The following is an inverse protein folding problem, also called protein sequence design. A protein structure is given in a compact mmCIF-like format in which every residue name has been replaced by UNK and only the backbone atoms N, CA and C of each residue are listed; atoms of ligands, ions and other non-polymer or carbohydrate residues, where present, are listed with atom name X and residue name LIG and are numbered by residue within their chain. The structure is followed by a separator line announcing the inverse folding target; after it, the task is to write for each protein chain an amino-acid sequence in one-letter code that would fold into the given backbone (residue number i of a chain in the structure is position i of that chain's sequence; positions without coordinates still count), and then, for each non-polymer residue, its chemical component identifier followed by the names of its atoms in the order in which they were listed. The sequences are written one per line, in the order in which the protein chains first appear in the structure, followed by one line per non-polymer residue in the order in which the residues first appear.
data_IF_275999397930
#
_entry.id   IF_275999397930
#
_cell.length_a   1.000
_cell.length_b   1.000
_cell.length_c   1.000
_cell.angle_alpha   90.00
_cell.angle_beta   90.00
_cell.angle_gamma   90.00
#
_symmetry.space_group_name_H-M   'P 1'
#
loop_
_entity.id
_entity.type
_entity.pdbx_description
1 polymer ?
#
# COMPACT_ATOMS: atom_id res chain seq x y z
N UNK A 1 18.97 -27.49 3.71
CA UNK A 1 18.16 -27.93 2.09
C UNK A 1 18.16 -26.04 1.66
N UNK A 2 19.22 -25.47 1.04
CA UNK A 2 19.32 -23.92 0.82
C UNK A 2 18.21 -23.52 -0.43
N UNK A 3 17.36 -22.67 0.11
CA UNK A 3 16.68 -21.93 -1.00
C UNK A 3 17.20 -21.06 -1.85
N UNK A 4 17.59 -21.47 -2.67
CA UNK A 4 18.46 -21.16 -4.21
C UNK A 4 17.90 -19.56 -3.92
N UNK A 5 18.57 -18.46 -4.67
CA UNK A 5 17.95 -17.21 -4.87
C UNK A 5 17.70 -17.08 -6.11
N UNK A 6 17.38 -18.09 -6.79
CA UNK A 6 16.44 -18.05 -8.29
C UNK A 6 14.93 -18.35 -7.71
N UNK A 7 14.44 -18.98 -6.51
CA UNK A 7 12.98 -19.15 -6.47
C UNK A 7 12.34 -18.09 -5.74
N UNK A 8 13.14 -17.09 -5.56
CA UNK A 8 12.55 -16.04 -5.21
C UNK A 8 12.02 -14.61 -6.05
N UNK A 9 12.51 -15.18 -7.14
CA UNK A 9 11.48 -14.53 -8.05
C UNK A 9 10.43 -14.94 -8.43
N UNK A 10 10.29 -16.26 -8.40
CA UNK A 10 9.12 -16.91 -8.78
C UNK A 10 8.18 -16.80 -7.72
N UNK A 11 8.44 -16.80 -5.65
CA UNK A 11 7.65 -16.77 -5.38
C UNK A 11 7.05 -15.27 -4.90
N UNK A 12 7.92 -13.91 -5.56
CA UNK A 12 7.16 -12.92 -5.11
C UNK A 12 6.19 -12.67 -6.15
N UNK A 13 5.98 -12.88 -7.02
CA UNK A 13 4.79 -12.73 -7.35
C UNK A 13 3.23 -13.30 -6.88
N UNK A 14 3.39 -15.06 -6.57
CA UNK A 14 2.67 -15.29 -5.56
C UNK A 14 2.39 -14.89 -4.31
N UNK A 15 3.12 -14.17 -3.71
CA UNK A 15 2.90 -13.18 -2.31
C UNK A 15 2.55 -12.25 -2.58
N UNK A 16 3.08 -11.70 -3.45
CA UNK A 16 2.39 -10.40 -4.24
C UNK A 16 0.91 -10.36 -3.89
N UNK A 17 0.29 -11.61 -5.44
CA UNK A 17 -0.86 -11.87 -5.65
C UNK A 17 -1.72 -11.85 -4.10
N UNK A 18 -1.22 -13.23 -3.44
CA UNK A 18 -1.93 -13.25 -2.36
C UNK A 18 -2.14 -11.91 -1.25
N UNK A 19 -0.83 -11.09 -1.43
CA UNK A 19 -1.22 -9.92 -0.47
C UNK A 19 -2.20 -9.00 -1.22
N UNK A 20 -2.36 -9.04 -2.22
CA UNK A 20 -3.06 -7.94 -2.99
C UNK A 20 -4.55 -8.02 -3.39
N UNK A 21 -5.61 -9.45 -2.42
CA UNK A 21 -6.45 -10.05 -2.51
C UNK A 21 -7.52 -9.29 -1.11
N UNK A 22 -6.88 -9.55 -0.37
CA UNK A 22 -7.30 -9.80 0.88
C UNK A 22 -7.67 -7.88 1.25
N UNK A 23 -7.19 -6.97 1.13
CA UNK A 23 -7.36 -5.66 0.98
C UNK A 23 -8.92 -5.10 0.35
N UNK A 24 -8.82 -5.88 -0.78
CA UNK A 24 -10.24 -5.59 -1.31
C UNK A 24 -11.37 -6.45 -0.92
N UNK A 25 -11.40 -7.48 -0.83
CA UNK A 25 -12.38 -8.30 -0.48
C UNK A 25 -12.52 -7.42 1.54
N UNK A 26 -11.55 -6.99 2.27
CA UNK A 26 -12.00 -6.41 3.42
C UNK A 26 -12.60 -4.87 3.08
N UNK A 27 -12.52 -4.34 2.29
CA UNK A 27 -13.06 -2.98 1.74
C UNK A 27 -14.56 -3.43 1.43
N UNK A 28 -14.62 -4.24 0.56
CA UNK A 28 -16.27 -4.75 0.20
C UNK A 28 -16.94 -4.95 1.28
N UNK A 29 -16.30 -5.99 1.92
CA UNK A 29 -17.08 -6.15 2.95
C UNK A 29 -17.34 -5.42 3.90
N UNK A 30 -16.32 -4.56 4.42
CA UNK A 30 -16.51 -3.75 5.65
C UNK A 30 -17.47 -2.80 5.22
N UNK A 31 -17.48 -2.13 3.97
CA UNK A 31 -18.09 -0.68 3.54
C UNK A 31 -19.60 -1.87 3.64
N UNK A 32 -20.15 -2.88 2.79
CA UNK A 32 -21.15 -3.46 2.79
C UNK A 32 -21.79 -3.36 3.89
N UNK A 33 -20.95 -4.22 5.04
CA UNK A 33 -21.50 -4.12 6.54
C UNK A 33 -21.94 -2.44 6.71
N UNK A 34 -21.39 -1.33 6.77
CA UNK A 34 -21.36 -0.34 6.91
C UNK A 34 -22.16 0.14 6.42
N UNK A 35 -22.76 0.22 5.13
CA UNK A 35 -23.86 0.85 4.53
C UNK A 35 -24.64 0.30 4.83
N UNK A 36 -25.55 -1.13 5.21
CA UNK A 36 -26.33 -1.49 6.60
C UNK A 36 -26.44 -1.83 7.69
N UNK A 37 -25.63 -0.99 8.53
CA UNK A 37 -25.64 -0.79 9.61
C UNK A 37 -25.65 1.06 9.60
N UNK A 38 -25.45 1.62 9.17
CA UNK A 38 -25.92 3.24 8.63
C UNK A 38 -27.72 3.13 7.73
N UNK A 39 -27.76 2.49 7.15
CA UNK A 39 -29.55 2.43 6.54
C UNK A 39 -30.11 1.79 8.07
N UNK A 40 -30.37 1.08 8.55
CA UNK A 40 -30.78 0.08 9.77
C UNK A 40 -30.43 1.19 11.14
N UNK A 41 -29.23 1.94 11.30
CA UNK A 41 -29.66 3.28 12.25
C UNK A 41 -30.12 4.17 11.91
N UNK A 42 -30.13 4.64 10.30
CA UNK A 42 -31.30 5.67 10.02
C UNK A 42 -32.59 5.61 10.57
N UNK A 43 -32.98 4.39 10.00
CA UNK A 43 -34.39 3.28 9.88
C UNK A 43 -34.56 3.69 11.73
N UNK A 44 -34.02 3.03 12.41
CA UNK A 44 -34.49 3.16 13.92
C UNK A 44 -34.03 4.31 14.89
N UNK A 45 -33.25 5.53 14.02
CA UNK A 45 -33.52 6.69 14.68
C UNK A 45 -34.53 7.73 13.99
N UNK A 46 -34.96 7.24 12.93
CA UNK A 46 -36.35 8.05 12.79
C UNK A 46 -37.99 7.20 13.30
N UNK A 47 -37.53 6.01 13.71
CA UNK A 47 -39.01 5.70 14.53
C UNK A 47 -38.74 6.04 15.59
N UNK A 48 -37.85 5.74 16.47
CA UNK A 48 -37.40 5.85 17.98
C UNK A 48 -37.74 7.38 18.62
N UNK A 49 -39.12 7.35 19.85
CA UNK A 49 -38.89 8.70 19.99
C UNK A 49 -37.73 9.05 21.13
N UNK A 50 -36.53 8.56 21.14
CA UNK A 50 -35.39 8.89 22.50
C UNK A 50 -34.56 9.03 20.98
N UNK A 51 -33.78 10.53 21.58
CA UNK A 51 -32.58 10.52 21.21
C UNK A 51 -31.00 9.81 21.00
N UNK A 52 -31.27 9.39 22.09
CA UNK A 52 -30.36 7.67 21.80
C UNK A 52 -30.49 6.94 21.00
N UNK A 53 -31.58 6.85 20.00
CA UNK A 53 -31.89 6.00 19.18
C UNK A 53 -30.61 6.00 18.25
N UNK A 54 -30.12 7.39 18.31
CA UNK A 54 -29.27 8.02 17.03
C UNK A 54 -27.77 7.34 17.00
N UNK A 55 -27.43 6.87 18.14
CA UNK A 55 -25.85 6.14 18.37
C UNK A 55 -25.31 5.97 17.69
N UNK A 56 -25.91 4.19 17.61
CA UNK A 56 -25.90 3.43 16.20
C UNK A 56 -25.49 4.12 15.02
N UNK A 57 -26.29 5.18 14.22
CA UNK A 57 -26.36 5.36 12.95
C UNK A 57 -25.22 6.51 13.35
N UNK A 58 -25.19 7.54 14.53
CA UNK A 58 -23.37 7.95 14.70
C UNK A 58 -22.41 7.54 14.23
N UNK A 59 -21.92 6.22 14.98
CA UNK A 59 -20.97 5.12 14.96
C UNK A 59 -20.82 4.92 13.77
N UNK A 60 -21.90 4.05 13.23
CA UNK A 60 -21.73 3.99 11.20
C UNK A 60 -20.84 4.93 10.73
N UNK A 61 -21.63 6.38 10.61
CA UNK A 61 -21.37 7.19 10.05
C UNK A 61 -19.35 7.61 10.24
N UNK A 62 -19.13 7.35 11.56
CA UNK A 62 -17.47 7.62 11.59
C UNK A 62 -16.89 6.80 10.95
N UNK A 63 -17.47 4.79 11.11
CA UNK A 63 -16.93 4.01 10.67
C UNK A 63 -16.97 4.27 9.04
N UNK A 64 -17.63 4.61 8.55
CA UNK A 64 -18.33 5.04 7.17
C UNK A 64 -17.23 5.52 6.11
N UNK A 65 -16.85 6.67 7.07
CA UNK A 65 -15.53 7.65 6.87
C UNK A 65 -14.41 7.07 6.60
N UNK A 66 -13.93 6.23 7.97
CA UNK A 66 -12.53 5.28 7.57
C UNK A 66 -12.38 4.41 6.88
N UNK A 67 -13.51 3.68 6.31
CA UNK A 67 -14.00 2.67 5.21
C UNK A 67 -13.78 2.99 3.98
N UNK A 68 -14.21 4.03 3.75
CA UNK A 68 -14.22 5.33 2.75
C UNK A 68 -12.71 5.45 2.33
N UNK A 69 -12.22 6.60 3.33
CA UNK A 69 -10.95 6.67 3.34
C UNK A 69 -9.79 5.36 2.99
N UNK A 70 -10.11 4.26 3.56
CA UNK A 70 -9.38 3.02 2.76
C UNK A 70 -8.97 2.65 1.73
N UNK A 71 -10.43 2.98 1.53
CA UNK A 71 -10.80 2.88 -0.53
C UNK A 71 -10.56 3.65 -1.02
N UNK A 72 -10.25 4.53 -0.52
CA UNK A 72 -9.41 5.77 -1.75
C UNK A 72 -8.21 5.39 -1.48
N UNK A 73 -7.83 5.45 -0.45
CA UNK A 73 -6.18 5.53 -0.73
C UNK A 73 -5.87 3.94 -1.00
N UNK A 74 -6.72 3.37 -1.07
CA UNK A 74 -5.96 1.93 -1.50
C UNK A 74 -5.72 1.79 -3.10
N UNK A 75 -7.60 2.52 -3.45
CA UNK A 75 -7.64 2.87 -5.11
C UNK A 75 -6.08 3.58 -5.86
N UNK A 76 -5.87 5.00 -4.55
CA UNK A 76 -4.57 5.48 -5.48
C UNK A 76 -3.02 4.56 -5.29
N UNK A 77 -3.20 3.58 -4.42
CA UNK A 77 -1.94 2.87 -4.49
C UNK A 77 -2.28 1.69 -5.35
N UNK A 78 -3.17 1.24 -6.01
CA UNK A 78 -3.31 0.73 -7.03
C UNK A 78 -3.06 1.00 -8.15
N UNK A 79 -3.19 2.05 -8.54
CA UNK A 79 -3.15 3.33 -9.43
C UNK A 79 -1.44 4.11 -9.71
N UNK A 80 -1.25 3.94 -8.87
CA UNK A 80 0.45 4.01 -8.52
C UNK A 80 1.25 3.30 -8.80
N UNK A 81 1.14 1.29 -8.10
CA UNK A 81 1.54 0.45 -8.39
C UNK A 81 1.41 0.14 -9.87
N UNK A 82 0.44 -0.01 -11.19
CA UNK A 82 0.30 -0.48 -12.16
C UNK A 82 0.83 0.82 -13.28
N UNK A 83 0.99 1.89 -12.91
CA UNK A 83 1.89 3.05 -13.36
C UNK A 83 3.32 2.85 -13.21
N UNK A 84 3.67 2.01 -12.32
CA UNK A 84 5.42 1.62 -11.98
C UNK A 84 5.22 0.10 -12.54
N UNK A 85 4.54 -0.50 -12.94
CA UNK A 85 4.39 -1.91 -13.68
C UNK A 85 4.66 -1.73 -15.17
N UNK A 86 3.89 -0.69 -15.71
CA UNK A 86 4.19 -0.51 -16.75
C UNK A 86 5.18 0.16 -17.30
N UNK A 87 5.72 0.87 -16.91
CA UNK A 87 7.17 1.29 -17.08
C UNK A 87 7.92 0.44 -17.39
N UNK A 88 8.04 -0.64 -15.92
CA UNK A 88 8.75 -1.54 -16.05
C UNK A 88 8.75 -2.26 -16.94
N UNK A 89 8.09 -3.17 -17.56
CA UNK A 89 7.09 -3.83 -18.40
C UNK A 89 7.59 -3.02 -19.71
N UNK A 90 7.66 -1.64 -19.99
CA UNK A 90 7.90 -0.68 -21.12
C UNK A 90 9.52 -0.68 -21.16
N UNK A 91 10.45 -1.15 -19.86
CA UNK A 91 11.76 -0.83 -19.96
C UNK A 91 12.35 -1.93 -20.21
N UNK A 92 11.33 -3.48 -20.26
CA UNK A 92 11.70 -4.47 -20.77
C UNK A 92 11.21 -4.81 -21.90
N UNK A 93 10.36 -4.25 -22.34
CA UNK A 93 9.82 -4.39 -23.94
C UNK A 93 10.75 -3.73 -24.88
N UNK A 94 11.27 -2.85 -24.57
CA UNK A 94 12.03 -1.58 -24.87
C UNK A 94 13.28 -1.95 -25.20
N UNK A 95 13.54 -3.36 -24.06
CA UNK A 95 15.47 -4.17 -24.35
C UNK A 95 15.60 -4.72 -25.09
N UNK A 96 14.74 -4.76 -26.61
CA UNK A 96 15.54 -5.83 -27.39
C UNK A 96 16.08 -5.43 -28.37
N UNK A 97 17.66 -5.44 -27.77
CA UNK A 97 19.21 -5.08 -28.71
C UNK A 97 19.34 -3.60 -28.30
N UNK A 98 20.35 -3.67 -27.02
CA UNK A 98 21.54 -3.01 -27.19
C UNK A 98 22.92 -3.71 -27.23
N UNK A 99 23.37 -4.43 -28.46
CA UNK A 99 24.62 -4.82 -28.27
C UNK A 99 25.67 -3.51 -28.46
N UNK A 100 26.28 -2.75 -27.81
CA UNK A 100 26.51 -1.20 -28.23
C UNK A 100 28.13 -2.11 -29.15
N UNK A 101 28.30 -2.19 -30.47
CA UNK A 101 28.78 -2.28 -31.58
C UNK A 101 30.06 -0.69 -31.30
N UNK A 102 31.00 -1.10 -31.11
CA UNK A 102 31.97 0.10 -31.26
C UNK A 102 32.81 0.06 -32.51
N UNK A 103 32.43 1.30 -33.28
CA UNK A 103 32.51 1.60 -34.74
C UNK A 103 34.14 1.09 -35.24
N UNK A 104 35.16 0.53 -34.36
CA UNK A 104 36.00 -0.58 -35.01
C UNK A 104 35.55 -2.02 -34.92
N UNK A 105 34.12 -2.62 -34.52
CA UNK A 105 33.62 -4.05 -34.78
C UNK A 105 34.49 -4.96 -33.56
N UNK A 106 34.82 -4.40 -32.30
CA UNK A 106 34.89 -4.62 -31.11
C UNK A 106 33.48 -5.42 -30.16
N UNK A 107 33.45 -6.81 -29.96
CA UNK A 107 32.36 -7.02 -28.69
C UNK A 107 32.75 -6.40 -27.54
N UNK A 108 31.67 -5.99 -26.59
CA UNK A 108 31.92 -5.60 -25.54
C UNK A 108 32.18 -7.11 -24.41
N UNK A 109 32.79 -7.31 -23.85
CA UNK A 109 32.37 -8.76 -22.87
C UNK A 109 32.09 -8.02 -21.92
N UNK A 110 31.07 -9.48 -21.23
CA UNK A 110 30.68 -8.86 -20.00
C UNK A 110 31.06 -9.08 -18.82
N UNK A 111 32.69 -8.93 -19.02
CA UNK A 111 33.63 -8.91 -18.08
C UNK A 111 34.13 -7.34 -17.97
N UNK A 112 33.82 -6.56 -18.72
CA UNK A 112 34.34 -5.43 -18.96
C UNK A 112 33.33 -4.68 -18.22
N UNK A 113 33.95 -4.53 -16.88
CA UNK A 113 33.29 -3.58 -15.59
C UNK A 113 33.44 -1.79 -16.66
N UNK A 114 32.77 -1.37 -17.11
CA UNK A 114 32.42 -0.34 -17.86
C UNK A 114 32.71 1.09 -16.60
N UNK A 115 33.02 2.25 -16.55
CA UNK A 115 32.63 3.10 -15.96
C UNK A 115 31.90 3.77 -15.41
N UNK A 116 30.79 3.53 -16.09
CA UNK A 116 29.35 3.53 -15.87
C UNK A 116 28.84 2.29 -14.80
N UNK A 117 29.13 1.27 -15.02
CA UNK A 117 29.24 0.02 -14.17
C UNK A 117 29.35 0.59 -12.86
N UNK A 118 30.65 0.87 -12.41
CA UNK A 118 31.46 0.99 -11.54
C UNK A 118 30.27 2.36 -10.31
N UNK A 119 30.14 3.36 -11.41
CA UNK A 119 29.70 4.42 -11.17
C UNK A 119 27.94 4.14 -10.83
N UNK A 120 27.57 3.40 -11.09
CA UNK A 120 26.04 2.79 -10.99
C UNK A 120 26.28 2.28 -9.63
N UNK A 121 27.41 1.10 -9.61
CA UNK A 121 27.44 0.17 -8.28
C UNK A 121 27.73 1.21 -6.80
N UNK A 122 28.44 2.00 -7.38
CA UNK A 122 28.60 3.04 -6.60
C UNK A 122 27.45 3.82 -5.71
N UNK A 123 27.07 4.37 -6.59
CA UNK A 123 25.40 5.05 -6.46
C UNK A 123 24.36 3.92 -5.64
N UNK A 124 24.29 2.71 -6.23
CA UNK A 124 23.77 2.17 -5.45
C UNK A 124 23.99 1.51 -4.18
N UNK A 125 25.22 1.67 -3.94
CA UNK A 125 25.70 1.40 -2.38
C UNK A 125 25.74 2.44 -1.67
N UNK A 126 25.92 3.64 -1.87
CA UNK A 126 25.41 5.00 -1.16
C UNK A 126 23.79 5.08 -0.86
N UNK A 127 23.12 4.38 -2.32
CA UNK A 127 21.49 4.30 -1.91
C UNK A 127 21.21 3.31 -0.77
N UNK A 128 21.80 2.71 -0.40
CA UNK A 128 21.85 1.27 0.90
C UNK A 128 22.19 2.17 2.01
N UNK A 129 23.22 2.42 1.91
CA UNK A 129 23.91 3.87 3.14
C UNK A 129 22.22 4.46 3.77
N UNK A 130 22.79 5.66 2.95
CA UNK A 130 21.62 6.82 3.21
C UNK A 130 20.45 5.88 3.53
N UNK A 131 19.60 4.96 3.22
CA UNK A 131 18.09 4.18 3.07
C UNK A 131 18.91 3.43 4.78
N UNK A 132 19.95 3.15 5.13
CA UNK A 132 19.99 2.86 6.60
C UNK A 132 20.35 3.87 7.89
N UNK A 133 20.95 4.61 7.09
CA UNK A 133 21.19 6.19 7.94
C UNK A 133 19.41 6.92 8.15
N UNK A 134 18.99 6.93 7.25
CA UNK A 134 17.20 7.06 7.75
C UNK A 134 16.06 6.72 8.00
N UNK A 135 16.59 5.16 8.01
CA UNK A 135 16.01 3.68 9.54
C UNK A 135 16.32 4.01 10.68
N UNK A 136 17.58 4.26 10.86
CA UNK A 136 18.63 5.03 12.39
C UNK A 136 17.75 6.03 12.84
N UNK A 137 17.54 6.80 12.13
CA UNK A 137 16.88 7.86 12.33
C UNK A 137 15.22 7.69 13.04
N UNK A 138 15.14 7.85 13.96
CA UNK A 138 13.06 7.40 14.29
C UNK A 138 13.12 9.10 14.89
N UNK A 139 12.10 9.33 14.03
CA UNK A 139 11.18 10.97 14.84
C UNK A 139 10.06 10.59 15.43
N UNK A 140 9.97 11.72 16.34
CA UNK A 140 8.51 11.61 17.50
C UNK A 140 7.63 12.05 16.83
N UNK A 141 7.03 11.08 16.29
CA UNK A 141 5.72 10.89 15.87
C UNK A 141 5.03 9.94 15.35
N UNK A 142 3.41 9.85 15.26
CA UNK A 142 2.82 8.64 15.57
C UNK A 142 3.12 7.48 13.96
N UNK A 143 3.22 6.25 15.14
CA UNK A 143 4.62 4.70 14.22
C UNK A 143 5.27 5.63 13.60
N UNK A 144 6.68 5.70 14.67
CA UNK A 144 8.03 6.07 14.24
C UNK A 144 8.90 5.09 13.49
N UNK A 145 8.62 3.84 13.45
CA UNK A 145 9.16 3.20 12.68
C UNK A 145 8.51 3.04 11.59
N UNK A 146 7.40 3.71 11.26
CA UNK A 146 6.97 3.17 9.66
C UNK A 146 7.57 4.33 8.64
N UNK A 147 7.55 5.82 9.62
CA UNK A 147 7.93 6.73 8.39
C UNK A 147 9.71 6.37 8.87
N UNK A 148 10.63 6.06 9.54
CA UNK A 148 12.12 5.21 9.19
C UNK A 148 11.99 4.73 8.05
N UNK A 149 11.05 3.50 8.06
CA UNK A 149 11.05 2.37 7.25
C UNK A 149 10.39 2.88 5.53
N UNK A 150 9.76 3.39 5.63
CA UNK A 150 9.32 4.70 4.28
C UNK A 150 10.27 5.59 4.07
N UNK A 151 10.87 6.67 4.79
CA UNK A 151 12.20 7.50 4.31
C UNK A 151 12.95 6.30 4.12
N UNK A 152 14.01 5.75 4.97
CA UNK A 152 14.93 4.31 3.77
C UNK A 152 14.37 3.99 2.41
N UNK A 153 13.03 3.63 2.29
CA UNK A 153 12.78 2.72 1.21
C UNK A 153 12.53 4.22 0.25
N UNK A 154 12.37 5.12 0.53
CA UNK A 154 12.56 5.92 -0.69
C UNK A 154 13.98 6.80 -0.94
N UNK A 155 14.95 6.58 0.48
CA UNK A 155 16.44 7.26 0.07
C UNK A 155 17.25 5.78 -0.94
N UNK A 156 16.55 4.01 -0.42
CA UNK A 156 17.04 3.09 -1.56
C UNK A 156 16.45 3.53 -3.03
N UNK A 157 15.28 3.83 -2.84
CA UNK A 157 14.93 4.26 -4.40
C UNK A 157 15.55 5.33 -5.13
N UNK A 158 16.23 6.60 -4.54
CA UNK A 158 17.14 7.19 -5.14
C UNK A 158 15.84 8.77 -5.21
N UNK A 159 14.99 8.61 -4.25
CA UNK A 159 14.23 9.66 -4.62
C UNK A 159 12.75 9.04 -4.76
N UNK A 160 11.91 10.51 -4.64
CA UNK A 160 10.21 10.11 -4.85
C UNK A 160 9.76 9.95 -6.42
N UNK A 161 10.39 10.75 -6.94
CA UNK A 161 10.45 10.70 -8.47
C UNK A 161 10.62 9.05 -8.95
N UNK A 162 11.41 8.34 -8.12
CA UNK A 162 11.91 6.61 -8.93
C UNK A 162 10.85 5.96 -8.10
N UNK A 163 9.77 6.43 -6.98
CA UNK A 163 9.08 5.56 -6.28
C UNK A 163 7.78 6.47 -6.16
N UNK A 164 7.31 7.36 -6.58
CA UNK A 164 6.02 7.85 -6.68
C UNK A 164 4.92 7.48 -5.18
N UNK A 165 4.50 6.14 -5.48
CA UNK A 165 4.03 5.29 -4.66
C UNK A 165 4.28 5.47 -3.17
N UNK A 166 5.73 5.89 -2.84
CA UNK A 166 5.61 6.27 -1.33
C UNK A 166 5.76 7.77 -1.04
N UNK A 167 5.02 8.44 -1.92
CA UNK A 167 4.76 10.05 -1.37
C UNK A 167 3.42 10.19 -0.46
N UNK A 168 2.84 8.76 -0.47
CA UNK A 168 1.23 9.07 0.37
C UNK A 168 2.00 8.79 2.02
N UNK A 169 1.32 9.26 2.58
CA UNK A 169 1.53 9.05 4.41
C UNK A 169 1.02 7.37 4.67
N UNK A 170 2.17 6.28 4.89
CA UNK A 170 1.90 5.27 4.89
C UNK A 170 0.95 4.69 6.42
N UNK A 171 1.06 6.08 7.42
CA UNK A 171 0.65 5.79 8.58
C UNK A 171 -0.71 5.80 8.74
N UNK A 172 -1.29 6.75 7.40
CA UNK A 172 -2.53 6.58 7.39
C UNK A 172 -3.41 5.86 6.57
N UNK A 173 -2.92 4.98 5.81
CA UNK A 173 -3.01 3.75 5.08
C UNK A 173 -3.28 2.61 5.78
N UNK A 174 -2.27 2.52 7.21
CA UNK A 174 -2.16 1.75 8.38
C UNK A 174 -3.04 1.80 9.24
N UNK A 175 -3.87 2.83 9.58
CA UNK A 175 -4.36 3.29 10.60
C UNK A 175 -5.98 2.94 10.09
N UNK A 176 -6.11 3.42 8.69
CA UNK A 176 -7.71 2.84 7.86
C UNK A 176 -7.88 1.59 7.45
N UNK A 177 -6.45 0.82 7.36
CA UNK A 177 -6.90 -0.46 6.99
C UNK A 177 -7.40 -1.35 8.43
N UNK A 178 -6.64 -1.05 9.52
CA UNK A 178 -7.08 -1.39 10.82
C UNK A 178 -8.51 -0.79 10.87
N UNK A 179 -8.68 0.13 11.25
CA UNK A 179 -10.32 0.64 11.26
C UNK A 179 -11.48 0.06 10.34
N UNK A 180 -10.97 0.25 8.83
CA UNK A 180 -11.98 -0.78 7.96
C UNK A 180 -12.30 -2.17 8.77
N UNK A 181 -10.96 -3.16 8.44
CA UNK A 181 -11.25 -4.25 9.89
C UNK A 181 -12.10 -4.16 10.83
N UNK A 182 -11.96 -3.02 12.12
CA UNK A 182 -12.35 -3.19 13.17
C UNK A 182 -14.22 -2.69 12.80
N UNK A 183 -14.27 -2.15 11.67
CA UNK A 183 -15.68 -1.96 11.09
C UNK A 183 -16.64 -3.12 10.92
N UNK A 184 -15.84 -4.02 10.21
CA UNK A 184 -17.05 -5.55 10.26
C UNK A 184 -17.56 -5.54 11.81
N UNK A 185 -16.58 -5.89 13.08
CA UNK A 185 -17.86 -6.20 14.15
C UNK A 185 -18.59 -5.23 14.84
N UNK A 186 -17.92 -4.10 14.88
CA UNK A 186 -18.75 -2.85 15.33
C UNK A 186 -19.40 -2.71 14.25
N UNK A 187 -19.89 -2.52 12.76
CA UNK A 187 -20.98 -2.69 11.90
C UNK A 187 -21.88 -3.62 11.88
N UNK A 188 -21.33 -5.12 12.56
CA UNK A 188 -22.78 -6.06 12.87
C UNK A 188 -23.14 -5.79 14.39
N UNK A 189 -22.47 -5.23 15.13
CA UNK A 189 -23.26 -5.44 16.30
C UNK A 189 -23.96 -3.99 16.47
N UNK A 190 -23.77 -2.31 15.57
CA UNK A 190 -24.73 -1.56 15.42
C UNK A 190 -25.75 -1.36 14.55
N UNK A 191 -25.81 -2.45 13.66
CA UNK A 191 -26.80 -3.16 12.72
C UNK A 191 -28.00 -4.18 13.82
N UNK A 192 -27.06 -5.16 14.91
CA UNK A 192 -28.28 -5.40 15.18
C UNK A 192 -28.92 -4.88 16.45
N UNK A 193 -28.10 -3.47 17.12
CA UNK A 193 -28.76 -2.74 18.14
C UNK A 193 -29.37 -1.87 17.60
N UNK A 194 -29.28 -1.35 16.41
CA UNK A 194 -30.63 -0.80 15.62
C UNK A 194 -31.91 -1.27 14.91
N UNK A 195 -31.52 -2.25 14.77
CA UNK A 195 -33.19 -3.44 14.36
C UNK A 195 -33.65 -3.99 15.71
N UNK A 196 -33.08 -3.89 17.00
CA UNK A 196 -34.23 -4.34 18.28
C UNK A 196 -34.41 -2.98 18.22
N UNK A 197 -33.52 -1.42 18.66
CA UNK A 197 -34.77 -0.40 18.14
C UNK A 197 -35.82 -0.30 16.98
N UNK A 198 -35.24 -0.53 16.12
CA UNK A 198 -36.51 -0.26 15.04
C UNK A 198 -37.62 -1.71 15.60
N UNK A 199 -37.74 -2.36 15.98
CA UNK A 199 -38.95 -3.20 16.34
C UNK A 199 -39.51 -2.27 17.63
#
# INVERSE_FOLDING_TARGET
MSITAGSLQYLLPIIERIVRFPGKIVVVASGIVTALALAMGWAAGRTAESVVSWWPFIISVIFAVAVATFGVLRFRLAQAVDSSIDKMTQSLAGSDDVTIINPDGTYVDANTHTFDDEVARVRASQRRRDAQAAAAHKRNVFFPRIEAAQRAAIAGAGGVENAPYLKYDVRIILLSAILSIVAIPVGIFTFVVSLIIWL
#
